data_IF_694853918979
#
_entry.id   IF_694853918979
#
_cell.length_a   1.000
_cell.length_b   1.000
_cell.length_c   1.000
_cell.angle_alpha   90.00
_cell.angle_beta   90.00
_cell.angle_gamma   90.00
#
_symmetry.space_group_name_H-M   'P 1'
#
loop_
_entity.id
_entity.type
_entity.pdbx_description
1 polymer ?
#
# COMPACT_ATOMS: atom_id res chain seq x y z
N UNK A 1 12.78 7.12 5.96
CA UNK A 1 12.40 7.55 4.45
C UNK A 1 12.65 8.76 4.01
N UNK A 2 13.68 8.94 2.62
CA UNK A 2 14.42 10.47 2.45
C UNK A 2 13.34 10.62 1.15
N UNK A 3 13.13 11.77 1.33
CA UNK A 3 12.15 12.80 -0.01
C UNK A 3 13.29 13.43 -0.60
N UNK A 4 13.54 13.21 -1.76
CA UNK A 4 14.15 14.27 -2.19
C UNK A 4 14.10 15.64 -2.80
N UNK A 5 14.84 16.49 -2.77
CA UNK A 5 14.72 17.92 -2.98
C UNK A 5 13.96 18.05 -4.50
N UNK A 6 13.95 17.20 -4.74
CA UNK A 6 13.11 17.01 -6.51
C UNK A 6 11.62 17.28 -6.19
N UNK A 7 11.68 16.18 -5.34
CA UNK A 7 10.24 16.11 -5.14
C UNK A 7 9.22 16.57 -4.20
N UNK A 8 9.89 17.55 -3.47
CA UNK A 8 9.81 18.86 -2.78
C UNK A 8 9.16 19.92 -3.83
N UNK A 9 10.20 19.79 -4.65
CA UNK A 9 9.86 21.29 -5.43
C UNK A 9 8.45 20.71 -6.01
N UNK A 10 8.71 19.86 -6.38
CA UNK A 10 7.12 19.13 -7.65
C UNK A 10 6.24 19.34 -6.65
N UNK A 11 5.63 18.60 -5.44
CA UNK A 11 4.94 19.25 -4.78
C UNK A 11 4.50 20.58 -4.48
N UNK A 12 5.48 21.69 -4.22
CA UNK A 12 5.53 22.62 -3.96
C UNK A 12 4.92 23.54 -5.31
N UNK A 13 5.41 23.42 -6.52
CA UNK A 13 4.97 23.60 -8.26
C UNK A 13 3.73 23.41 -8.18
N UNK A 14 3.15 22.39 -7.79
CA UNK A 14 2.10 21.86 -8.00
C UNK A 14 0.60 22.23 -7.27
N UNK A 15 1.47 23.13 -5.76
CA UNK A 15 0.37 23.96 -5.10
C UNK A 15 0.06 25.31 -5.69
N UNK A 16 1.57 25.83 -5.55
CA UNK A 16 1.72 27.05 -6.74
C UNK A 16 0.68 26.95 -7.82
N UNK A 17 0.23 26.35 -8.45
CA UNK A 17 -0.12 26.04 -9.83
C UNK A 17 -1.81 25.51 -9.32
N UNK A 18 -1.81 25.35 -8.06
CA UNK A 18 -3.57 25.05 -8.13
C UNK A 18 -3.83 26.21 -7.18
N UNK A 19 -2.92 27.11 -6.64
CA UNK A 19 -3.47 28.20 -6.19
C UNK A 19 -4.02 29.61 -7.05
N UNK A 20 -3.68 29.05 -8.18
CA UNK A 20 -4.29 29.95 -9.23
C UNK A 20 -5.43 29.29 -10.13
N UNK A 21 -6.29 28.42 -9.36
CA UNK A 21 -7.26 28.14 -10.18
C UNK A 21 -8.28 27.67 -9.24
N UNK A 22 -8.87 28.29 -8.85
CA UNK A 22 -9.92 28.11 -8.04
C UNK A 22 -11.25 26.88 -7.47
N UNK A 23 -10.77 25.87 -8.86
CA UNK A 23 -11.41 24.55 -8.92
C UNK A 23 -10.36 23.29 -7.83
N UNK A 24 -9.17 24.09 -6.87
CA UNK A 24 -8.53 22.77 -7.09
C UNK A 24 -8.85 22.34 -5.20
N UNK A 25 -8.76 21.37 -5.41
CA UNK A 25 -9.39 20.13 -4.03
C UNK A 25 -10.37 20.49 -3.07
N UNK A 26 -11.44 20.87 -3.90
CA UNK A 26 -12.51 20.71 -2.42
C UNK A 26 -12.90 19.21 -2.54
N UNK A 27 -12.48 18.38 -1.72
CA UNK A 27 -13.75 17.06 -1.56
C UNK A 27 -15.11 17.54 -1.71
N UNK A 28 -15.97 16.84 -3.26
CA UNK A 28 -16.76 17.04 -3.24
C UNK A 28 -18.02 16.55 -2.26
N UNK A 29 -19.00 17.71 -2.12
CA UNK A 29 -20.30 17.29 -1.37
C UNK A 29 -20.63 16.37 -1.93
N UNK A 30 -20.95 15.17 -0.87
CA UNK A 30 -21.36 14.12 -1.42
C UNK A 30 -20.58 12.60 -1.26
N UNK A 31 -19.24 13.38 -1.52
CA UNK A 31 -17.94 11.79 -1.00
C UNK A 31 -18.08 11.14 -0.86
N UNK A 32 -18.37 9.33 -0.71
CA UNK A 32 -18.32 8.32 0.44
C UNK A 32 -17.12 8.79 1.21
N UNK A 33 -17.34 8.29 2.72
CA UNK A 33 -16.12 8.02 3.48
C UNK A 33 -15.91 6.76 3.17
N UNK A 34 -14.39 6.21 2.56
CA UNK A 34 -14.03 5.24 2.50
C UNK A 34 -13.60 4.10 3.60
N UNK A 35 -13.37 4.23 4.43
CA UNK A 35 -13.28 3.36 5.83
C UNK A 35 -14.35 2.10 6.13
N UNK A 36 -14.15 1.17 5.84
CA UNK A 36 -15.21 -0.49 6.21
C UNK A 36 -16.34 -0.07 6.90
N UNK A 37 -17.46 0.00 6.49
CA UNK A 37 -18.65 0.31 7.44
C UNK A 37 -19.24 1.74 7.88
N UNK A 38 -18.54 2.39 7.15
CA UNK A 38 -19.21 3.82 7.05
C UNK A 38 -20.09 4.54 5.77
N UNK A 39 -21.14 4.75 6.51
CA UNK A 39 -22.17 5.28 4.83
C UNK A 39 -21.91 6.90 4.88
N UNK A 40 -21.09 7.28 5.91
CA UNK A 40 -21.53 8.80 5.45
C UNK A 40 -21.11 9.68 4.38
N UNK A 41 -21.41 10.36 3.81
CA UNK A 41 -20.65 11.36 2.90
C UNK A 41 -20.45 12.79 3.30
N UNK A 42 -19.25 13.17 2.48
CA UNK A 42 -18.63 14.72 2.72
C UNK A 42 -19.66 15.77 2.68
N UNK A 43 -20.22 16.27 3.30
CA UNK A 43 -20.81 18.17 3.43
C UNK A 43 -20.36 18.44 3.51
N UNK A 44 -18.59 19.05 3.91
CA UNK A 44 -17.89 20.27 4.11
C UNK A 44 -17.23 19.82 5.14
N UNK A 45 -16.03 20.86 5.80
CA UNK A 45 -15.46 20.56 7.06
C UNK A 45 -15.73 20.23 8.18
N UNK A 46 -17.23 20.44 8.30
CA UNK A 46 -18.14 20.14 9.54
C UNK A 46 -18.27 18.75 9.41
N UNK A 47 -18.18 17.89 8.61
CA UNK A 47 -18.38 16.70 8.34
C UNK A 47 -16.77 15.60 9.16
N UNK A 48 -15.79 16.41 9.15
CA UNK A 48 -14.57 15.66 9.83
C UNK A 48 -15.44 15.64 11.40
N UNK A 49 -15.93 16.71 11.98
CA UNK A 49 -16.30 16.68 13.39
C UNK A 49 -16.81 15.36 13.69
N UNK A 50 -17.72 14.61 13.10
CA UNK A 50 -18.53 13.46 13.67
C UNK A 50 -17.35 12.45 13.47
N UNK A 51 -17.41 11.49 14.29
CA UNK A 51 -16.08 10.26 14.42
C UNK A 51 -16.93 9.22 13.35
N UNK A 52 -16.06 8.60 12.79
CA UNK A 52 -15.96 7.83 11.86
C UNK A 52 -16.09 6.42 12.37
N UNK A 53 -16.77 5.67 12.58
CA UNK A 53 -17.75 4.35 13.02
C UNK A 53 -17.04 3.33 11.80
N UNK A 54 -15.87 2.83 12.25
CA UNK A 54 -15.24 2.04 11.06
C UNK A 54 -14.85 0.52 11.60
N UNK A 55 -14.69 -0.31 10.55
CA UNK A 55 -13.59 -1.62 10.93
C UNK A 55 -12.30 -1.35 10.42
N UNK A 56 -11.31 -1.06 10.88
CA UNK A 56 -9.64 -0.51 10.66
C UNK A 56 -9.67 -2.10 9.98
N UNK A 57 -9.83 -3.29 10.36
CA UNK A 57 -9.58 -4.58 10.28
C UNK A 57 -9.71 -5.42 8.86
N UNK A 58 -9.25 -5.79 8.29
CA UNK A 58 -9.62 -6.62 7.11
C UNK A 58 -11.08 -7.53 6.83
N UNK A 59 -11.50 -7.55 5.73
CA UNK A 59 -12.34 -8.23 5.47
C UNK A 59 -11.32 -10.23 5.75
N UNK A 60 -12.26 -11.16 6.18
CA UNK A 60 -11.47 -12.87 6.54
C UNK A 60 -12.86 -13.56 6.08
N UNK A 61 -12.49 -14.65 4.78
CA UNK A 61 -13.58 -15.32 4.20
C UNK A 61 -12.30 -16.34 4.53
N UNK A 62 -12.66 -17.31 5.22
CA UNK A 62 -12.51 -18.83 5.30
C UNK A 62 -13.54 -19.51 5.71
N UNK A 63 -13.20 -20.82 5.51
CA UNK A 63 -14.41 -21.59 6.22
C UNK A 63 -15.63 -21.82 5.69
N UNK A 64 -16.16 -21.13 4.76
CA UNK A 64 -17.47 -20.59 4.66
C UNK A 64 -17.93 -19.13 5.58
N UNK A 65 -17.08 -18.98 6.49
CA UNK A 65 -17.14 -17.92 7.58
C UNK A 65 -16.79 -16.28 6.88
N UNK A 66 -17.62 -15.53 7.55
CA UNK A 66 -17.27 -14.17 6.79
C UNK A 66 -16.69 -12.75 8.61
N UNK A 67 -15.66 -12.61 8.57
CA UNK A 67 -15.73 -11.73 9.72
C UNK A 67 -14.38 -10.36 9.42
N UNK A 68 -14.57 -9.27 10.21
CA UNK A 68 -13.35 -8.40 10.02
C UNK A 68 -12.70 -8.68 11.01
N UNK A 69 -11.28 -8.69 10.65
CA UNK A 69 -9.78 -9.22 11.68
C UNK A 69 -9.98 -7.94 12.66
N UNK A 70 -10.59 -6.59 13.06
CA UNK A 70 -10.83 -6.02 14.14
C UNK A 70 -11.53 -6.22 15.32
N UNK A 71 -12.56 -7.42 14.96
CA UNK A 71 -13.52 -7.83 15.83
C UNK A 71 -14.01 -9.25 15.75
N UNK A 72 -14.80 -9.72 16.81
CA UNK A 72 -14.82 -11.32 16.35
C UNK A 72 -16.43 -11.42 16.04
N UNK A 73 -16.80 -10.62 15.10
CA UNK A 73 -17.84 -10.96 14.10
C UNK A 73 -18.26 -11.52 13.81
N UNK A 74 -18.26 -12.96 13.67
CA UNK A 74 -18.56 -14.21 12.26
C UNK A 74 -19.90 -13.96 11.94
N UNK A 75 -19.89 -14.40 10.39
CA UNK A 75 -21.75 -14.85 9.98
C UNK A 75 -21.02 -15.64 8.86
N UNK A 76 -21.87 -16.60 8.38
CA UNK A 76 -21.92 -17.35 7.05
C UNK A 76 -22.55 -16.72 5.74
N UNK A 77 -23.38 -15.76 6.08
CA UNK A 77 -24.11 -14.88 5.39
C UNK A 77 -23.29 -13.65 4.95
N UNK A 78 -22.93 -13.06 3.56
CA UNK A 78 -22.84 -12.11 2.98
C UNK A 78 -23.10 -10.85 2.80
N UNK A 79 -24.74 -11.03 3.30
CA UNK A 79 -25.21 -9.95 3.61
C UNK A 79 -25.30 -9.26 4.33
N UNK A 80 -25.31 -10.43 5.78
CA UNK A 80 -24.96 -10.06 6.94
C UNK A 80 -23.81 -9.48 7.35
N UNK A 81 -22.41 -9.88 6.75
CA UNK A 81 -21.56 -9.42 6.91
C UNK A 81 -21.38 -8.20 6.37
N UNK A 82 -21.49 -7.20 5.38
CA UNK A 82 -21.95 -6.22 4.54
C UNK A 82 -22.31 -5.59 5.44
N UNK A 83 -23.59 -5.79 6.08
CA UNK A 83 -24.29 -4.95 7.81
C UNK A 83 -23.82 -4.88 8.71
N UNK A 84 -22.58 -5.71 9.09
CA UNK A 84 -21.99 -5.40 10.35
C UNK A 84 -21.55 -4.01 10.49
N UNK A 85 -21.99 -3.19 11.13
CA UNK A 85 -21.75 -1.98 11.73
C UNK A 85 -20.33 -1.92 12.42
N UNK A 86 -19.36 -1.32 12.25
CA UNK A 86 -17.65 -0.54 12.50
C UNK A 86 -17.19 -1.07 14.01
N UNK A 87 -16.75 -1.40 14.34
CA UNK A 87 -15.89 -1.62 15.25
C UNK A 87 -15.48 -0.75 16.20
N UNK A 88 -14.97 0.52 15.92
CA UNK A 88 -13.79 2.04 16.12
C UNK A 88 -14.08 3.23 15.69
N UNK A 89 -13.69 3.84 16.50
CA UNK A 89 -14.03 5.23 15.95
C UNK A 89 -12.84 6.01 15.63
N UNK A 90 -12.69 6.64 14.10
CA UNK A 90 -11.53 7.55 14.38
C UNK A 90 -12.15 8.51 13.25
N UNK A 91 -10.91 9.21 12.33
CA UNK A 91 -11.46 9.95 11.49
C UNK A 91 -11.87 9.21 10.01
N UNK A 92 -12.61 10.12 9.26
CA UNK A 92 -13.29 10.06 8.04
C UNK A 92 -11.95 9.73 6.99
N UNK A 93 -12.43 9.10 5.92
CA UNK A 93 -11.26 9.01 4.64
C UNK A 93 -11.78 9.59 3.88
N UNK A 94 -12.11 10.52 3.49
CA UNK A 94 -13.00 10.92 2.51
C UNK A 94 -12.08 11.04 1.06
N UNK A 95 -10.94 10.62 0.53
CA UNK A 95 -10.36 10.83 -0.49
C UNK A 95 -10.95 10.22 -1.74
N UNK A 96 -11.15 10.67 -2.46
CA UNK A 96 -12.04 10.61 -4.02
C UNK A 96 -10.47 9.72 -4.61
N UNK A 97 -9.25 8.97 -3.95
CA UNK A 97 -7.87 8.74 -5.12
C UNK A 97 -8.45 7.89 -5.84
N UNK A 98 -8.38 7.97 -7.35
CA UNK A 98 -8.59 7.00 -8.67
C UNK A 98 -7.66 5.56 -8.10
N UNK A 99 -8.06 4.53 -7.61
CA UNK A 99 -7.29 3.39 -7.27
C UNK A 99 -6.59 3.14 -8.56
N UNK A 100 -5.17 2.41 -8.58
CA UNK A 100 -4.45 2.24 -9.49
C UNK A 100 -3.40 0.71 -9.23
N UNK A 101 -4.73 -0.25 -10.34
CA UNK A 101 -3.76 -1.30 -9.84
C UNK A 101 -2.68 -1.51 -10.46
N UNK A 102 -2.09 -1.49 -11.56
CA UNK A 102 -1.40 -1.57 -12.88
C UNK A 102 -0.43 -0.14 -12.50
N UNK A 103 0.41 0.05 -12.38
CA UNK A 103 1.58 1.33 -11.84
C UNK A 103 2.56 0.55 -12.22
N UNK A 104 3.60 0.91 -13.43
CA UNK A 104 4.73 0.47 -13.90
C UNK A 104 5.63 0.51 -12.44
N UNK A 105 5.99 -1.13 -12.35
CA UNK A 105 7.42 -0.91 -11.70
C UNK A 105 8.27 -1.81 -12.35
N UNK A 106 10.10 -1.61 -11.61
CA UNK A 106 10.83 -2.40 -11.93
C UNK A 106 12.11 -2.61 -11.56
N UNK A 107 12.63 -3.58 -11.18
CA UNK A 107 13.60 -3.66 -9.95
C UNK A 107 15.10 -4.11 -10.68
N UNK A 108 15.59 -4.05 -9.59
CA UNK A 108 17.40 -4.64 -10.31
C UNK A 108 17.99 -5.02 -8.70
N UNK A 109 19.19 -5.94 -8.99
CA UNK A 109 19.87 -6.33 -7.51
C UNK A 109 21.51 -5.67 -7.89
N UNK A 110 22.02 -4.94 -7.03
CA UNK A 110 23.55 -5.09 -7.15
C UNK A 110 24.02 -4.79 -5.65
N UNK A 111 25.44 -5.43 -5.16
CA UNK A 111 25.78 -5.21 -4.07
C UNK A 111 25.39 -5.51 -2.83
N UNK A 112 24.60 -7.15 -2.95
CA UNK A 112 24.17 -7.13 -1.41
C UNK A 112 22.54 -6.35 -1.43
N UNK A 113 22.17 -5.73 -2.47
CA UNK A 113 20.95 -4.66 -2.12
C UNK A 113 19.95 -5.00 -3.59
N UNK A 114 18.79 -5.12 -3.12
CA UNK A 114 17.55 -5.02 -3.96
C UNK A 114 17.42 -3.99 -4.22
N UNK A 115 16.82 -3.16 -5.45
CA UNK A 115 16.07 -1.88 -5.41
C UNK A 115 15.07 -2.29 -6.07
N UNK A 116 13.77 -2.03 -5.27
CA UNK A 116 12.15 -1.30 -6.32
C UNK A 116 12.06 -0.18 -6.40
N UNK A 117 11.90 0.01 -7.82
CA UNK A 117 11.40 1.53 -8.46
C UNK A 117 9.80 1.41 -8.47
N UNK A 118 9.01 2.00 -7.93
CA UNK A 118 7.94 2.06 -8.41
C UNK A 118 7.44 3.83 -8.85
N UNK A 119 6.83 3.31 -10.07
CA UNK A 119 7.19 4.73 -11.44
C UNK A 119 5.69 5.52 -11.22
N UNK A 120 6.13 6.30 -10.18
CA UNK A 120 4.33 7.45 -9.43
C UNK A 120 5.25 8.50 -9.67
N UNK A 121 4.20 9.47 -10.19
CA UNK A 121 4.94 11.26 -10.30
C UNK A 121 3.66 11.30 -9.28
N UNK A 122 4.97 12.89 -8.55
CA UNK A 122 3.57 13.32 -7.54
C UNK A 122 3.10 12.46 -6.34
N UNK A 123 4.11 11.45 -6.04
CA UNK A 123 3.66 11.18 -4.27
C UNK A 123 4.05 11.84 -3.12
N UNK A 124 2.89 11.76 -2.31
CA UNK A 124 2.83 12.49 -1.20
C UNK A 124 3.64 11.90 0.21
N UNK A 125 4.47 12.21 0.56
CA UNK A 125 5.61 11.48 1.50
C UNK A 125 4.38 11.11 2.33
N UNK A 126 3.82 11.72 3.17
CA UNK A 126 3.32 11.51 4.34
C UNK A 126 2.22 10.56 4.05
N UNK A 127 1.57 10.04 2.94
CA UNK A 127 0.91 8.88 2.42
C UNK A 127 1.90 8.04 1.68
N UNK A 128 3.07 7.74 1.65
CA UNK A 128 3.61 6.57 1.63
C UNK A 128 3.50 5.75 2.83
N UNK A 129 3.38 4.87 3.08
CA UNK A 129 3.64 3.44 3.97
C UNK A 129 4.59 1.87 3.41
N UNK A 130 5.31 1.68 4.04
CA UNK A 130 5.90 0.80 3.60
C UNK A 130 5.85 -0.17 4.82
N UNK A 131 5.77 -1.08 4.61
CA UNK A 131 5.76 -2.47 5.61
C UNK A 131 6.32 -3.77 5.15
N UNK A 132 7.49 -4.07 6.18
CA UNK A 132 7.78 -5.53 5.80
C UNK A 132 8.30 -6.57 7.17
N UNK A 133 8.15 -7.79 6.86
CA UNK A 133 8.07 -8.90 7.82
C UNK A 133 9.70 -9.30 7.38
N UNK A 134 10.58 -9.28 6.31
CA UNK A 134 11.66 -10.06 6.06
C UNK A 134 11.12 -10.88 4.44
N UNK A 135 10.22 -11.11 4.81
CA UNK A 135 9.92 -12.04 3.17
C UNK A 135 9.15 -11.48 2.13
N UNK A 136 7.71 -10.67 3.04
CA UNK A 136 6.76 -9.95 2.44
C UNK A 136 7.10 -8.74 2.02
N UNK A 137 6.73 -7.81 0.92
CA UNK A 137 6.87 -6.52 1.24
C UNK A 137 5.54 -5.67 1.11
N UNK A 138 4.97 -4.63 1.42
CA UNK A 138 3.81 -3.92 1.52
C UNK A 138 3.90 -2.22 1.13
N UNK A 139 3.48 -2.05 -0.16
CA UNK A 139 3.97 -0.13 -0.87
C UNK A 139 2.42 -0.16 -0.50
N UNK A 140 2.61 1.04 0.05
CA UNK A 140 0.90 1.62 -0.23
C UNK A 140 1.55 3.12 -0.26
N UNK A 141 0.79 3.63 -1.77
CA UNK A 141 1.47 5.14 -1.98
C UNK A 141 0.10 5.92 -2.45
N UNK A 142 0.54 6.99 -2.17
CA UNK A 142 -0.76 8.40 -2.37
C UNK A 142 0.07 8.95 -3.66
N UNK A 143 0.15 9.18 -5.02
CA UNK A 143 0.52 9.53 -5.82
C UNK A 143 -0.60 10.65 -6.99
N UNK A 144 0.22 11.17 -8.10
CA UNK A 144 -0.67 11.71 -8.78
C UNK A 144 -1.31 12.75 -8.32
N UNK A 145 0.05 13.66 -7.44
CA UNK A 145 -0.76 14.56 -6.20
C UNK A 145 -1.91 14.79 -5.61
N UNK A 146 -2.08 13.25 -4.43
CA UNK A 146 -2.94 13.36 -4.14
C UNK A 146 -4.43 13.17 -4.81
N UNK A 147 -3.94 12.27 -5.79
CA UNK A 147 -5.27 12.20 -6.81
C UNK A 147 -5.58 10.28 -7.09
N UNK A 148 -4.04 10.06 -6.65
CA UNK A 148 -4.16 8.13 -7.16
C UNK A 148 -3.52 8.22 -5.92
N UNK A 149 -4.45 6.85 -5.83
CA UNK A 149 -3.53 5.52 -4.72
C UNK A 149 -3.05 3.97 -5.39
N UNK A 150 -2.41 3.41 -4.56
CA UNK A 150 -1.81 2.46 -5.40
C UNK A 150 -1.18 1.26 -3.92
N UNK A 151 -1.87 0.09 -3.73
CA UNK A 151 -1.34 -0.81 -2.87
C UNK A 151 -0.45 -1.88 -4.28
N UNK A 152 0.77 -1.94 -3.82
CA UNK A 152 1.46 -3.48 -4.14
C UNK A 152 2.04 -4.18 -2.88
N UNK A 153 1.96 -5.63 -3.21
CA UNK A 153 2.52 -6.52 -2.03
C UNK A 153 3.65 -7.38 -3.55
N UNK A 154 4.47 -7.80 -2.26
CA UNK A 154 5.60 -8.44 -3.32
C UNK A 154 6.10 -9.72 -2.13
N UNK A 155 5.51 -10.69 -2.22
CA UNK A 155 5.87 -12.18 -2.02
C UNK A 155 7.30 -12.08 -2.16
N UNK A 156 8.92 -11.34 -1.32
CA UNK A 156 10.47 -11.30 -1.91
C UNK A 156 10.72 -12.84 -2.39
N UNK A 157 11.69 -12.89 -3.05
CA UNK A 157 12.28 -14.32 -3.60
C UNK A 157 13.46 -15.14 -2.18
N UNK A 158 13.78 -13.88 -1.66
CA UNK A 158 14.48 -13.70 -0.47
C UNK A 158 14.56 -13.04 0.99
N UNK A 159 15.08 -12.95 1.87
CA UNK A 159 15.03 -12.77 2.76
C UNK A 159 15.44 -10.99 2.92
N UNK A 160 15.19 -10.32 3.39
CA UNK A 160 16.24 -9.06 3.30
C UNK A 160 16.06 -8.31 5.14
N UNK A 161 17.05 -7.53 5.48
CA UNK A 161 17.25 -6.80 6.15
C UNK A 161 16.80 -5.59 6.91
N UNK A 162 15.38 -5.66 7.05
CA UNK A 162 14.47 -4.45 7.23
C UNK A 162 15.01 -3.28 7.56
N UNK A 163 16.09 -3.73 8.67
CA UNK A 163 16.34 -2.31 9.52
C UNK A 163 17.64 -1.49 8.85
N UNK A 164 18.17 -2.20 8.41
CA UNK A 164 19.50 -1.52 6.58
C UNK A 164 18.66 -1.19 5.38
N UNK A 165 17.31 -1.34 5.17
CA UNK A 165 16.57 -1.31 4.37
C UNK A 165 15.86 0.34 3.95
N UNK A 166 15.75 1.05 3.06
CA UNK A 166 15.15 1.98 3.44
C UNK A 166 14.72 2.55 2.27
N UNK A 167 13.61 3.61 1.79
CA UNK A 167 12.92 4.55 0.73
C UNK A 167 13.28 5.84 0.24
N UNK A 168 13.10 6.10 -0.51
CA UNK A 168 13.51 7.12 -1.52
C UNK A 168 12.37 7.51 -1.86
N UNK A 169 11.62 8.53 -1.99
CA UNK A 169 10.29 9.27 -2.97
C UNK A 169 11.12 10.38 -3.52
N UNK A 170 10.98 9.80 -4.66
CA UNK A 170 11.84 10.88 -5.68
C UNK A 170 10.94 11.51 -6.69
N UNK A 171 10.85 12.42 -7.67
CA UNK A 171 9.98 13.26 -8.55
C UNK A 171 8.98 12.51 -9.08
N UNK A 172 9.69 11.11 -9.67
CA UNK A 172 9.02 10.59 -10.87
C UNK A 172 8.68 9.11 -10.41
N UNK A 173 9.26 8.49 -9.19
CA UNK A 173 9.35 7.22 -8.67
C UNK A 173 9.78 6.93 -7.02
N UNK A 174 8.61 6.07 -6.34
CA UNK A 174 9.31 5.55 -4.89
C UNK A 174 10.32 4.36 -5.17
N UNK A 175 11.54 4.64 -4.54
CA UNK A 175 12.66 3.78 -4.35
C UNK A 175 12.56 2.55 -3.08
N UNK A 176 12.37 1.58 -3.32
CA UNK A 176 12.65 0.80 -1.72
C UNK A 176 13.93 0.10 -2.23
N UNK A 177 15.10 0.36 -1.58
CA UNK A 177 16.60 -0.02 -1.25
C UNK A 177 16.29 -1.40 -0.20
N UNK A 178 16.19 -2.40 -0.59
CA UNK A 178 16.60 -3.74 0.68
C UNK A 178 17.59 -4.20 0.71
N UNK A 179 18.18 -4.34 1.77
CA UNK A 179 19.16 -5.16 2.03
C UNK A 179 19.29 -6.27 2.00
N UNK A 180 20.20 -7.10 1.46
CA UNK A 180 20.10 -8.81 1.34
C UNK A 180 20.32 -9.45 2.24
N UNK A 181 19.81 -10.01 3.58
CA UNK A 181 20.23 -10.82 4.38
C UNK A 181 21.33 -11.94 3.72
N UNK A 182 21.12 -13.08 2.83
CA UNK A 182 22.14 -13.78 1.60
C UNK A 182 21.88 -12.83 0.54
N UNK A 183 23.55 -12.89 0.11
CA UNK A 183 24.09 -12.09 -0.88
C UNK A 183 24.19 -12.45 -2.37
N UNK A 184 23.23 -14.22 -2.00
CA UNK A 184 23.14 -14.63 -3.55
C UNK A 184 22.27 -13.77 -4.26
N UNK A 185 22.62 -13.85 -5.79
CA UNK A 185 21.71 -13.25 -6.67
C UNK A 185 20.22 -14.04 -6.76
N UNK A 186 19.49 -13.24 -6.66
CA UNK A 186 17.94 -13.19 -7.02
C UNK A 186 17.89 -13.41 -8.58
N UNK A 187 17.14 -14.92 -8.47
CA UNK A 187 16.81 -15.04 -9.96
C UNK A 187 15.60 -13.92 -10.88
N UNK A 188 14.78 -13.95 -9.84
CA UNK A 188 13.29 -13.04 -9.59
C UNK A 188 13.17 -12.14 -8.36
N UNK A 189 12.79 -11.05 -8.69
CA UNK A 189 11.68 -10.29 -7.33
C UNK A 189 11.22 -10.95 -6.15
N UNK A 190 9.88 -11.94 -7.12
CA UNK A 190 8.71 -12.58 -6.56
C UNK A 190 9.34 -14.10 -6.36
N UNK A 191 8.42 -14.95 -4.95
CA UNK A 191 9.13 -16.12 -4.88
C UNK A 191 7.65 -16.52 -5.24
N UNK A 192 8.15 -17.80 -6.21
CA UNK A 192 6.91 -18.68 -6.76
C UNK A 192 7.36 -19.90 -6.46
N UNK A 193 6.37 -20.54 -5.35
CA UNK A 193 6.45 -21.91 -4.89
C UNK A 193 6.57 -23.07 -6.15
N UNK A 194 6.15 -22.83 -7.34
CA UNK A 194 6.14 -23.73 -8.65
C UNK A 194 7.38 -24.10 -8.80
N UNK A 195 8.16 -22.46 -9.31
CA UNK A 195 9.55 -22.68 -9.62
C UNK A 195 10.46 -22.65 -8.44
N UNK A 196 10.27 -22.33 -6.87
CA UNK A 196 11.33 -22.06 -6.28
C UNK A 196 11.18 -23.07 -5.23
N UNK A 197 10.08 -23.82 -5.50
CA UNK A 197 10.04 -24.95 -4.41
C UNK A 197 10.81 -26.47 -5.00
N UNK A 198 11.85 -26.56 -3.67
CA UNK A 198 12.33 -27.71 -3.65
C UNK A 198 12.31 -28.81 -3.98
N UNK A 199 12.80 -29.40 -4.98
CA UNK A 199 12.42 -30.96 -5.56
C UNK A 199 13.90 -31.48 -4.59
N UNK A 200 13.12 -31.81 -3.33
CA UNK A 200 14.25 -33.21 -2.69
C UNK A 200 13.93 -34.35 -2.95
N UNK A 201 14.84 -34.72 -4.01
CA UNK A 201 14.83 -36.25 -4.00
C UNK A 201 16.41 -36.31 -4.76
N UNK A 202 17.22 -36.82 -3.46
CA UNK A 202 18.82 -37.01 -3.99
C UNK A 202 18.81 -37.77 -5.01
N UNK A 203 20.16 -37.49 -6.18
CA UNK A 203 20.55 -38.32 -6.46
C UNK A 203 21.60 -39.78 -5.45
N UNK A 204 20.80 -40.61 -5.40
CA UNK A 204 21.44 -41.80 -4.75
C UNK A 204 22.30 -42.15 -5.90
N UNK A 205 23.63 -41.90 -5.86
CA UNK A 205 25.04 -42.77 -6.86
C UNK A 205 25.14 -43.51 -5.92
N UNK A 206 25.21 -44.79 -6.14
CA UNK A 206 25.94 -46.15 -6.06
C UNK A 206 26.96 -46.17 -4.84
N UNK A 207 26.51 -47.39 -4.16
CA UNK A 207 27.63 -48.55 -3.73
C UNK A 207 26.71 -49.78 -4.32
#
# INVERSE_FOLDING_TARGET
MDVTPGAQAALQRYREQQGNNPTSNELRIGAPCRNNACDKSYSGPESDATPCIHHPGQAIFHEGMKYWSCCEKKTSNFNAFLAQGGCQRGKHQWSANEKVENIRDDWFSSNGTVTINVYCKGAVPDDVRVTSDGQMLRLHVVHGFGKKETDLIYDLWGEIICSESRVVVGERKVEIIMKQKDVAGWPRLRYDPALDGRENVEEVVAE
#
